data_IF_342805620735
#
_entry.id   IF_342805620735
#
_cell.length_a   1.000
_cell.length_b   1.000
_cell.length_c   1.000
_cell.angle_alpha   90.00
_cell.angle_beta   90.00
_cell.angle_gamma   90.00
#
_symmetry.space_group_name_H-M   'P 1'
#
loop_
_entity.id
_entity.type
_entity.pdbx_description
1 polymer ?
#
# COMPACT_ATOMS: atom_id res chain seq x y z
N UNK A 1 -3.87 15.33 -0.10
CA UNK A 1 -4.16 14.46 0.93
C UNK A 1 -5.46 14.59 1.33
N UNK A 2 -5.52 13.59 1.99
CA UNK A 2 -6.78 13.57 2.88
C UNK A 2 -6.47 13.12 4.59
N UNK A 3 -7.62 13.39 5.53
CA UNK A 3 -7.05 13.33 6.61
C UNK A 3 -7.66 12.65 7.11
N UNK A 4 -7.61 11.32 7.94
CA UNK A 4 -8.05 10.20 8.37
C UNK A 4 -8.07 10.35 10.10
N UNK A 5 -8.71 10.38 10.70
CA UNK A 5 -8.94 10.25 12.12
C UNK A 5 -8.93 9.29 12.66
N UNK A 6 -8.19 8.41 13.28
CA UNK A 6 -8.29 6.50 14.05
C UNK A 6 -8.75 7.47 15.53
N UNK A 7 -10.03 7.01 16.10
CA UNK A 7 -10.12 7.06 17.42
C UNK A 7 -9.85 5.61 18.27
N UNK A 8 -8.60 5.50 18.96
CA UNK A 8 -8.71 4.97 20.00
C UNK A 8 -10.01 4.73 20.55
N UNK A 9 -10.93 3.88 21.37
CA UNK A 9 -11.63 3.56 22.33
C UNK A 9 -10.77 4.12 23.47
N UNK A 10 -10.85 4.77 24.40
CA UNK A 10 -10.40 5.24 25.65
C UNK A 10 -8.89 5.27 25.88
N UNK A 11 -8.36 5.92 24.76
CA UNK A 11 -7.02 6.68 24.34
C UNK A 11 -7.09 8.32 24.92
N UNK A 12 -6.18 8.98 25.47
CA UNK A 12 -6.21 9.99 25.65
C UNK A 12 -5.14 10.79 24.10
N UNK A 13 -4.16 9.97 23.82
CA UNK A 13 -3.71 9.99 22.23
C UNK A 13 -4.53 9.43 21.48
N UNK A 14 -4.99 10.94 20.77
CA UNK A 14 -5.69 11.25 19.65
C UNK A 14 -4.46 10.93 18.14
N UNK A 15 -4.24 9.78 17.32
CA UNK A 15 -3.51 10.46 16.30
C UNK A 15 -3.86 11.09 15.10
N UNK A 16 -3.81 11.92 14.74
CA UNK A 16 -4.15 12.61 13.35
C UNK A 16 -3.09 12.47 12.04
N UNK A 17 -3.32 11.45 11.18
CA UNK A 17 -2.68 11.02 10.12
C UNK A 17 -3.25 11.73 8.66
N UNK A 18 -2.29 12.19 8.07
CA UNK A 18 -2.53 12.51 6.63
C UNK A 18 -2.38 11.22 5.84
N UNK A 19 -3.31 10.12 5.26
CA UNK A 19 -3.60 9.38 4.24
C UNK A 19 -2.73 9.99 2.76
N UNK A 20 -1.78 9.29 2.16
CA UNK A 20 -1.25 9.45 1.15
C UNK A 20 -2.01 8.60 -0.07
N UNK A 21 -3.22 9.51 -0.91
CA UNK A 21 -3.46 8.41 -1.92
C UNK A 21 -3.06 8.44 -3.08
N UNK A 22 -3.07 7.62 -4.17
CA UNK A 22 -2.86 7.41 -5.28
C UNK A 22 -3.86 7.02 -5.95
N UNK A 23 -4.25 8.17 -6.83
CA UNK A 23 -5.41 7.89 -8.23
C UNK A 23 -5.31 7.14 -9.05
N UNK A 24 -5.37 5.89 -9.22
CA UNK A 24 -5.29 5.50 -10.85
C UNK A 24 -6.19 5.22 -11.80
N UNK A 25 -6.20 6.08 -12.87
CA UNK A 25 -7.35 6.06 -13.65
C UNK A 25 -8.00 4.99 -14.26
N UNK A 26 -6.85 4.26 -14.81
CA UNK A 26 -7.27 2.60 -15.77
C UNK A 26 -7.81 1.74 -15.05
N UNK A 27 -7.71 1.54 -13.88
CA UNK A 27 -8.70 0.70 -12.84
C UNK A 27 -9.78 1.40 -12.21
N UNK A 28 -9.29 2.32 -12.28
CA UNK A 28 -10.80 3.50 -11.41
C UNK A 28 -10.27 3.32 -9.88
N UNK A 29 -9.21 3.74 -9.20
CA UNK A 29 -8.91 2.72 -8.33
C UNK A 29 -8.21 3.73 -7.27
N UNK A 30 -8.51 4.06 -6.21
CA UNK A 30 -8.05 5.08 -4.92
C UNK A 30 -7.26 3.96 -3.93
N UNK A 31 -5.81 4.16 -3.78
CA UNK A 31 -4.96 3.21 -3.28
C UNK A 31 -4.08 4.11 -1.91
N UNK A 32 -4.36 3.72 -0.87
CA UNK A 32 -3.60 4.56 0.30
C UNK A 32 -2.14 4.15 0.13
N UNK A 33 -1.35 4.50 -0.15
CA UNK A 33 -0.02 4.28 -0.33
C UNK A 33 0.96 4.24 1.60
N UNK A 34 0.33 5.41 2.13
CA UNK A 34 1.29 5.74 3.28
C UNK A 34 0.48 6.43 4.32
N UNK A 35 0.62 6.62 5.39
CA UNK A 35 -0.14 7.50 6.29
C UNK A 35 1.10 8.38 6.93
N UNK A 36 1.47 9.56 7.37
CA UNK A 36 2.00 10.64 7.93
C UNK A 36 1.14 11.11 9.32
N UNK A 37 2.05 11.17 10.63
CA UNK A 37 1.26 12.29 11.38
C UNK A 37 0.91 13.27 11.28
N UNK A 38 -0.32 14.01 11.72
CA UNK A 38 -0.36 15.58 11.03
C UNK A 38 0.85 16.51 11.26
N UNK A 39 1.53 16.28 12.50
CA UNK A 39 2.57 17.13 13.60
C UNK A 39 3.73 17.16 12.65
N UNK A 40 3.96 16.38 11.24
CA UNK A 40 5.08 16.04 10.40
C UNK A 40 4.87 17.04 8.90
N UNK A 41 4.29 17.73 8.46
CA UNK A 41 3.71 18.05 7.39
C UNK A 41 5.05 18.20 6.68
N UNK A 42 6.14 18.81 6.73
CA UNK A 42 6.72 18.92 5.91
C UNK A 42 7.04 17.19 5.48
N UNK A 43 7.07 16.12 5.46
CA UNK A 43 7.23 15.06 5.40
C UNK A 43 6.82 15.07 4.49
N UNK A 44 5.16 15.21 3.83
CA UNK A 44 4.59 15.39 2.56
C UNK A 44 5.98 15.17 1.08
N UNK A 45 6.57 16.39 1.31
CA UNK A 45 7.88 16.65 0.27
C UNK A 45 8.38 15.77 -0.10
N UNK A 46 8.85 14.73 0.75
CA UNK A 46 9.70 13.65 0.61
C UNK A 46 9.25 12.75 0.27
N UNK A 47 8.08 11.89 0.97
CA UNK A 47 6.67 11.41 -0.28
C UNK A 47 6.62 11.71 -1.46
N UNK A 48 6.21 12.69 -1.63
CA UNK A 48 5.53 12.75 -3.16
C UNK A 48 6.56 12.86 -4.06
N UNK A 49 8.08 13.09 -3.62
CA UNK A 49 9.41 12.85 -4.70
C UNK A 49 9.78 11.47 -4.36
N UNK A 50 9.34 9.89 -3.64
CA UNK A 50 9.86 9.66 -3.28
C UNK A 50 8.90 8.03 -4.17
N UNK A 51 7.58 9.00 -4.96
CA UNK A 51 6.77 7.83 -5.72
C UNK A 51 6.67 8.32 -7.15
N UNK A 52 7.61 7.30 -7.97
CA UNK A 52 7.99 6.86 -9.01
C UNK A 52 7.01 6.09 -10.19
N UNK A 53 6.37 6.64 -10.78
CA UNK A 53 5.97 5.78 -11.76
C UNK A 53 6.53 5.34 -13.14
N UNK A 54 6.94 3.99 -13.15
CA UNK A 54 8.00 3.48 -14.64
C UNK A 54 7.03 2.50 -14.87
N UNK A 55 6.90 2.92 -16.12
CA UNK A 55 6.25 1.59 -17.55
C UNK A 55 5.39 0.42 -17.08
N UNK A 56 4.30 1.00 -16.42
CA UNK A 56 3.12 0.14 -15.74
C UNK A 56 3.40 -0.08 -14.44
N UNK A 57 4.12 -0.02 -13.41
CA UNK A 57 4.32 -0.37 -12.27
C UNK A 57 4.69 1.18 -11.39
N UNK A 58 4.35 1.36 -10.03
CA UNK A 58 4.78 2.12 -9.33
C UNK A 58 6.09 2.12 -8.48
N UNK A 59 6.75 2.45 -8.36
CA UNK A 59 7.91 2.13 -7.26
C UNK A 59 7.76 3.37 -6.19
N UNK A 60 8.07 3.14 -4.69
CA UNK A 60 7.90 3.93 -3.85
C UNK A 60 9.05 3.83 -2.71
N UNK A 61 10.35 4.94 -3.65
CA UNK A 61 11.93 4.72 -3.22
C UNK A 61 11.91 4.65 -1.33
N UNK A 62 11.05 5.92 -0.34
CA UNK A 62 10.92 6.03 0.52
C UNK A 62 10.77 4.63 0.91
N UNK A 63 10.45 3.45 0.86
CA UNK A 63 9.81 2.48 1.49
C UNK A 63 10.82 1.02 0.92
N UNK A 64 11.07 1.66 0.08
CA UNK A 64 11.86 0.00 -0.75
C UNK A 64 11.13 -0.36 -1.52
N UNK A 65 10.05 -0.52 -2.28
CA UNK A 65 8.83 -1.25 -2.31
C UNK A 65 8.31 -0.79 -3.83
N UNK A 66 7.93 -2.06 -4.61
CA UNK A 66 7.39 -1.68 -6.02
C UNK A 66 6.24 -2.80 -5.93
N UNK A 67 4.97 -1.77 -6.69
CA UNK A 67 3.55 -2.39 -7.43
C UNK A 67 2.78 -2.47 -8.27
N UNK A 68 2.39 -2.80 -8.55
CA UNK A 68 1.60 -2.76 -9.89
C UNK A 68 0.25 -3.24 -9.76
N UNK A 69 -0.68 -2.10 -9.95
CA UNK A 69 -2.44 -2.65 -10.14
C UNK A 69 -2.44 -3.37 -11.67
N UNK A 70 -3.05 -4.29 -11.21
CA UNK A 70 -3.88 -5.61 -12.37
C UNK A 70 -4.98 -5.52 -12.39
N UNK A 71 -6.24 -4.94 -11.88
CA UNK A 71 -7.20 -4.85 -11.90
C UNK A 71 -7.66 -3.80 -10.70
N UNK A 72 -9.08 -3.36 -11.13
CA UNK A 72 -9.82 -2.69 -9.86
C UNK A 72 -9.98 -3.36 -8.41
N UNK A 73 -9.55 -2.79 -7.66
CA UNK A 73 -9.33 -3.31 -6.14
C UNK A 73 -7.79 -4.20 -5.65
N UNK A 74 -6.88 -4.78 -6.85
CA UNK A 74 -6.07 -5.66 -6.89
C UNK A 74 -5.24 -5.13 -7.47
N UNK A 75 -3.89 -5.43 -6.66
CA UNK A 75 -2.31 -4.98 -6.52
C UNK A 75 -1.42 -6.23 -7.03
N UNK A 76 -0.53 -6.40 -7.07
CA UNK A 76 0.50 -7.19 -6.98
C UNK A 76 1.91 -6.57 -7.00
N UNK A 77 3.27 -7.12 -5.89
CA UNK A 77 4.03 -6.89 -5.36
C UNK A 77 5.27 -6.97 -6.76
N UNK A 78 6.18 -5.75 -6.96
CA UNK A 78 6.49 -6.59 -8.36
C UNK A 78 8.12 -6.24 -7.77
N UNK A 79 9.11 -6.32 -8.61
CA UNK A 79 10.80 -5.99 -8.14
C UNK A 79 11.09 -4.30 -8.54
N UNK A 80 11.55 -3.93 -7.45
CA UNK A 80 11.43 -2.42 -8.02
C UNK A 80 12.25 -2.28 -9.53
N UNK A 81 13.69 -2.51 -9.56
CA UNK A 81 14.33 -2.24 -10.73
C UNK A 81 13.60 -2.93 -12.03
N UNK A 82 13.40 -4.09 -12.08
CA UNK A 82 12.81 -5.12 -12.77
C UNK A 82 11.19 -4.84 -13.79
N UNK A 83 10.62 -4.62 -12.32
CA UNK A 83 9.19 -4.46 -12.40
C UNK A 83 8.69 -5.67 -12.79
N UNK A 84 9.12 -7.22 -12.84
CA UNK A 84 8.43 -8.61 -12.84
C UNK A 84 7.87 -8.53 -11.50
N UNK A 85 6.86 -9.69 -11.59
CA UNK A 85 6.06 -9.84 -10.17
C UNK A 85 6.62 -10.74 -9.52
N UNK A 86 7.03 -10.39 -8.43
CA UNK A 86 7.59 -11.29 -7.43
C UNK A 86 7.07 -13.00 -7.41
N UNK A 87 7.48 -13.69 -7.35
CA UNK A 87 7.02 -15.11 -7.31
C UNK A 87 6.68 -15.27 -5.56
N UNK A 88 5.69 -15.69 -5.23
CA UNK A 88 5.00 -15.92 -4.46
C UNK A 88 5.58 -17.39 -3.55
N UNK A 89 6.88 -17.41 -3.50
CA UNK A 89 7.32 -18.79 -2.91
C UNK A 89 6.89 -18.79 -1.38
N UNK A 90 6.26 -20.22 -1.00
CA UNK A 90 6.23 -20.06 0.79
C UNK A 90 7.35 -20.23 0.95
N UNK A 91 7.59 -19.70 2.26
CA UNK A 91 8.78 -19.88 3.23
C UNK A 91 8.68 -21.67 3.40
N UNK A 92 10.23 -22.09 3.63
CA UNK A 92 9.99 -23.41 4.09
C UNK A 92 11.12 -23.60 5.23
N UNK A 93 11.17 -24.65 6.34
CA UNK A 93 11.52 -24.95 7.05
C UNK A 93 13.23 -25.56 6.72
N UNK A 94 14.04 -26.12 7.77
CA UNK A 94 15.39 -26.45 7.48
C UNK A 94 15.41 -27.39 6.22
N UNK A 95 14.20 -28.39 6.60
CA UNK A 95 13.82 -29.64 5.77
C UNK A 95 12.87 -29.82 4.82
N UNK A 96 12.84 -28.14 4.67
CA UNK A 96 11.90 -27.89 3.07
C UNK A 96 10.29 -28.30 3.05
N UNK A 97 9.93 -28.25 4.57
CA UNK A 97 8.43 -28.44 4.32
C UNK A 97 8.40 -26.55 4.52
N UNK A 98 6.48 -26.42 3.77
CA UNK A 98 6.04 -25.40 4.12
C UNK A 98 5.79 -25.06 5.48
N UNK A 99 6.19 -23.79 5.93
CA UNK A 99 5.44 -23.15 7.20
C UNK A 99 4.38 -22.78 7.02
N UNK A 100 3.64 -23.38 8.32
CA UNK A 100 1.89 -22.69 7.79
C UNK A 100 1.89 -22.29 9.73
N UNK A 101 0.90 -21.02 9.49
CA UNK A 101 0.57 -20.26 10.66
C UNK A 101 -1.00 -20.22 10.38
N UNK A 102 -1.97 -20.74 10.98
CA UNK A 102 -3.27 -20.66 11.22
C UNK A 102 -3.83 -21.27 10.14
N UNK A 103 -2.83 -22.37 9.62
CA UNK A 103 -2.99 -23.07 8.47
C UNK A 103 -3.15 -22.38 7.30
N UNK A 104 -2.81 -21.20 7.23
CA UNK A 104 -1.80 -20.99 6.04
C UNK A 104 -0.71 -20.65 5.73
N UNK A 105 -0.13 -21.05 4.36
CA UNK A 105 1.77 -20.69 4.40
C UNK A 105 2.10 -19.62 4.12
N UNK A 106 2.98 -19.12 5.22
CA UNK A 106 3.86 -17.97 5.51
C UNK A 106 4.49 -18.19 3.95
N UNK A 107 4.27 -16.62 3.14
CA UNK A 107 5.62 -16.42 1.95
C UNK A 107 6.72 -16.29 2.27
N UNK A 108 7.75 -16.68 1.41
CA UNK A 108 8.65 -15.59 1.32
C UNK A 108 9.11 -14.43 1.01
N UNK A 109 9.23 -13.54 1.26
CA UNK A 109 9.76 -12.30 0.93
C UNK A 109 7.76 -11.48 0.70
N UNK A 110 7.15 -12.32 1.56
CA UNK A 110 5.52 -11.57 1.65
C UNK A 110 6.01 -10.20 2.34
N UNK A 111 6.07 -9.40 1.92
CA UNK A 111 5.61 -7.53 2.10
C UNK A 111 4.92 -7.63 3.08
N UNK A 112 4.87 -8.55 4.68
CA UNK A 112 3.90 -8.10 5.53
C UNK A 112 3.92 -6.49 6.29
N UNK A 113 4.92 -6.11 5.65
CA UNK A 113 5.34 -4.45 6.27
C UNK A 113 4.68 -3.48 5.19
N UNK A 114 4.35 -3.76 3.87
CA UNK A 114 3.44 -3.30 2.74
C UNK A 114 2.34 -3.43 2.60
N UNK A 115 1.41 -3.29 2.69
CA UNK A 115 0.35 -4.10 2.23
C UNK A 115 -1.02 -2.41 1.98
N UNK A 116 -0.74 -1.95 0.77
CA UNK A 116 -1.29 -0.83 0.89
C UNK A 116 -2.61 -1.16 0.87
N UNK A 117 -3.19 -0.42 1.91
CA UNK A 117 -4.87 -0.51 1.76
C UNK A 117 -5.69 0.14 0.54
N UNK A 118 -6.63 -0.85 -0.50
CA UNK A 118 -7.03 -0.38 -1.51
C UNK A 118 -8.32 0.18 -1.25
N UNK A 119 -8.71 1.03 -1.03
CA UNK A 119 -10.15 2.20 -0.31
C UNK A 119 -10.90 2.11 -2.07
N UNK A 120 -11.76 0.82 -1.45
CA UNK A 120 -13.33 0.98 -2.64
C UNK A 120 -14.02 2.47 -2.75
N UNK A 121 -13.89 2.89 -3.98
CA UNK A 121 -14.44 4.40 -3.72
C UNK A 121 -15.54 4.68 -2.60
N UNK A 122 -15.24 5.83 -2.18
CA UNK A 122 -16.32 6.91 -1.59
C UNK A 122 -17.57 6.66 -3.04
N UNK A 123 -19.28 6.39 -2.37
CA UNK A 123 -20.20 6.38 -3.12
C UNK A 123 -19.97 7.47 -4.26
N UNK A 124 -20.58 7.40 -5.65
CA UNK A 124 -20.54 8.47 -6.94
C UNK A 124 -21.08 9.64 -6.24
N UNK A 125 -20.07 10.39 -6.19
CA UNK A 125 -21.02 11.80 -5.82
C UNK A 125 -21.66 12.40 -7.34
N UNK A 126 -23.12 12.20 -7.65
CA UNK A 126 -23.53 12.24 -8.91
C UNK A 126 -23.78 13.90 -8.30
N UNK A 127 -23.21 14.71 -9.04
CA UNK A 127 -23.38 16.39 -8.58
C UNK A 127 -24.60 16.16 -9.40
N UNK A 128 -25.72 16.37 -9.06
CA UNK A 128 -27.25 17.12 -10.07
C UNK A 128 -27.13 18.69 -9.82
N UNK A 129 -27.55 19.11 -10.97
CA UNK A 129 -27.48 20.71 -11.48
C UNK A 129 -28.46 21.30 -10.88
#
# INVERSE_FOLDING_TARGET
GCTSFSFEPNSTRHSILYDILLYDKIYDAIIVLDSIPYSTPEDLKYIKESLVSINGYYRYDALDVAFRIIAKDQIVIVDPDTGKALPKVPKTDDKGKIILINGKPVMVDDPDGYNPVILKRLPEVTIFD
#
